data_IF_528021774599
#
_entry.id   IF_528021774599
#
_cell.length_a   1.000
_cell.length_b   1.000
_cell.length_c   1.000
_cell.angle_alpha   90.00
_cell.angle_beta   90.00
_cell.angle_gamma   90.00
#
_symmetry.space_group_name_H-M   'P 1'
#
loop_
_entity.id
_entity.type
_entity.pdbx_description
1 polymer ?
#
# COMPACT_ATOMS: atom_id res chain seq x y z
N UNK A 1 16.39 -17.20 2.76
CA UNK A 1 15.67 -16.69 3.81
C UNK A 1 16.56 -17.55 5.19
N UNK A 2 16.70 -15.81 5.88
CA UNK A 2 18.00 -16.37 7.26
C UNK A 2 17.06 -17.23 8.24
N UNK A 3 17.55 -18.06 8.55
CA UNK A 3 17.24 -19.06 9.57
C UNK A 3 16.82 -17.97 10.78
N UNK A 4 15.73 -17.99 11.50
CA UNK A 4 15.34 -17.60 12.88
C UNK A 4 16.54 -17.82 14.00
N UNK A 5 16.96 -16.95 14.61
CA UNK A 5 17.68 -17.43 16.27
C UNK A 5 16.61 -17.99 16.74
N UNK A 6 17.20 -18.84 17.89
CA UNK A 6 16.28 -19.60 19.17
C UNK A 6 15.16 -18.84 19.95
N UNK A 7 16.26 -17.48 20.06
CA UNK A 7 15.25 -16.34 20.99
C UNK A 7 14.35 -15.92 19.70
N UNK A 8 14.28 -15.75 18.70
CA UNK A 8 12.51 -15.72 17.88
C UNK A 8 12.20 -16.41 17.68
N UNK A 9 12.33 -17.53 17.58
CA UNK A 9 11.74 -19.24 17.51
C UNK A 9 10.71 -18.79 18.83
N UNK A 10 11.29 -18.92 20.13
CA UNK A 10 10.89 -18.74 21.37
C UNK A 10 9.46 -17.82 21.33
N UNK A 11 10.37 -16.65 20.69
CA UNK A 11 9.30 -15.40 20.75
C UNK A 11 8.22 -15.65 20.04
N UNK A 12 8.24 -16.34 19.07
CA UNK A 12 6.70 -16.66 18.07
C UNK A 12 5.72 -17.87 19.02
N UNK A 13 6.59 -18.67 19.91
CA UNK A 13 6.24 -19.85 20.56
C UNK A 13 5.28 -18.97 21.25
N UNK A 14 6.04 -17.73 22.14
CA UNK A 14 5.41 -17.32 23.29
C UNK A 14 4.17 -16.29 22.86
N UNK A 15 4.43 -15.51 22.04
CA UNK A 15 2.91 -14.52 21.67
C UNK A 15 2.47 -14.79 20.37
N UNK A 16 3.16 -16.57 19.70
CA UNK A 16 1.86 -16.41 18.41
C UNK A 16 1.96 -15.44 17.34
N UNK A 17 3.08 -14.84 17.08
CA UNK A 17 3.87 -14.00 16.32
C UNK A 17 5.51 -13.55 16.52
N UNK A 18 5.93 -13.21 15.65
CA UNK A 18 7.38 -12.79 15.67
C UNK A 18 7.06 -10.68 14.68
N UNK A 19 7.90 -10.21 14.56
CA UNK A 19 7.89 -8.82 14.00
C UNK A 19 9.43 -8.68 13.81
N UNK A 20 9.28 -9.48 11.86
CA UNK A 20 11.00 -9.16 11.78
C UNK A 20 11.24 -7.47 10.73
N UNK A 21 12.35 -6.79 11.57
CA UNK A 21 12.20 -5.62 11.18
C UNK A 21 13.17 -6.19 9.50
N UNK A 22 12.81 -5.18 8.46
CA UNK A 22 13.77 -4.94 7.50
C UNK A 22 13.43 -6.42 6.57
N UNK A 23 13.26 -6.85 6.92
CA UNK A 23 12.87 -8.64 6.41
C UNK A 23 12.71 -8.75 4.44
N UNK A 24 11.87 -7.73 4.22
CA UNK A 24 11.88 -7.33 2.87
C UNK A 24 12.46 -5.98 2.55
N UNK A 25 13.43 -5.81 1.56
CA UNK A 25 13.59 -4.54 1.21
C UNK A 25 12.81 -3.94 0.11
N UNK A 26 12.82 -3.00 -0.35
CA UNK A 26 12.59 -2.16 -1.49
C UNK A 26 12.51 -2.90 -2.88
N UNK A 27 13.09 -4.10 -3.14
CA UNK A 27 12.85 -4.79 -4.54
C UNK A 27 11.94 -5.67 -4.10
N UNK A 28 12.11 -6.36 -3.01
CA UNK A 28 11.49 -7.47 -2.88
C UNK A 28 9.79 -7.01 -2.77
N UNK A 29 9.79 -5.48 -2.02
CA UNK A 29 8.72 -4.94 -2.69
C UNK A 29 8.18 -4.53 -4.07
N UNK A 30 8.52 -4.46 -4.72
CA UNK A 30 8.38 -3.81 -5.53
C UNK A 30 7.47 -4.29 -6.68
N UNK A 31 7.37 -5.71 -6.85
CA UNK A 31 6.08 -5.84 -7.23
C UNK A 31 4.78 -5.54 -6.94
N UNK A 32 4.49 -6.00 -5.99
CA UNK A 32 3.26 -5.45 -4.82
C UNK A 32 3.10 -4.14 -5.29
N UNK A 33 4.03 -3.33 -5.13
CA UNK A 33 3.71 -1.84 -5.45
C UNK A 33 3.36 -1.52 -6.68
N UNK A 34 3.82 -2.42 -7.59
CA UNK A 34 3.56 -1.94 -8.90
C UNK A 34 2.43 -2.65 -9.60
N UNK A 35 1.71 -3.33 -8.38
CA UNK A 35 0.57 -4.06 -8.82
C UNK A 35 -0.71 -3.17 -8.18
N UNK A 36 -0.22 -2.75 -6.69
CA UNK A 36 -1.52 -1.87 -6.29
C UNK A 36 -1.52 -0.35 -7.10
N UNK A 37 -0.40 0.04 -7.97
CA UNK A 37 -0.38 1.39 -8.69
C UNK A 37 -1.36 1.03 -9.72
N UNK A 38 -1.12 -0.07 -10.70
CA UNK A 38 -2.13 -0.34 -11.42
C UNK A 38 -3.26 -0.55 -11.22
N UNK A 39 -3.91 -1.25 -9.41
CA UNK A 39 -4.97 -0.81 -9.76
C UNK A 39 -5.53 0.44 -9.55
N UNK A 40 -5.13 1.24 -8.73
CA UNK A 40 -5.02 2.40 -7.83
C UNK A 40 -5.04 3.82 -9.66
N UNK A 41 -4.89 3.49 -10.46
CA UNK A 41 -4.82 3.64 -11.95
C UNK A 41 -5.94 3.78 -11.99
N UNK A 42 -6.29 2.10 -12.35
CA UNK A 42 -7.75 1.78 -13.14
C UNK A 42 -8.91 2.99 -12.44
N UNK A 43 -8.82 2.40 -10.98
CA UNK A 43 -9.99 3.30 -9.90
C UNK A 43 -9.93 4.86 -10.07
N UNK A 44 -8.78 5.58 -9.81
CA UNK A 44 -8.67 6.78 -10.55
C UNK A 44 -9.25 7.39 -11.48
N UNK A 45 -9.37 6.41 -13.00
CA UNK A 45 -9.28 6.52 -14.17
C UNK A 45 -11.09 6.48 -13.95
N UNK A 46 -11.67 5.37 -13.13
CA UNK A 46 -12.99 5.05 -13.56
C UNK A 46 -14.03 6.22 -12.34
N UNK A 47 -13.76 6.78 -11.32
CA UNK A 47 -13.94 7.72 -10.43
C UNK A 47 -13.90 9.15 -11.34
N UNK A 48 -12.42 9.27 -12.20
CA UNK A 48 -12.67 10.51 -12.73
C UNK A 48 -14.19 10.32 -14.39
N UNK A 49 -14.25 9.58 -14.54
CA UNK A 49 -14.97 9.15 -15.52
C UNK A 49 -16.60 9.35 -14.80
N UNK A 50 -16.78 9.26 -14.06
CA UNK A 50 -17.90 8.92 -12.65
C UNK A 50 -18.15 10.72 -12.83
N UNK A 51 -17.13 11.78 -12.68
CA UNK A 51 -16.77 12.63 -12.26
C UNK A 51 -16.27 12.70 -10.58
N UNK A 52 -16.32 12.06 -9.87
CA UNK A 52 -15.84 11.70 -8.26
C UNK A 52 -14.46 12.20 -8.37
N UNK A 53 -13.36 12.42 -9.22
CA UNK A 53 -12.51 13.22 -8.59
C UNK A 53 -12.18 13.99 -10.05
N UNK A 54 -11.20 15.29 -9.62
CA UNK A 54 -10.94 16.02 -10.83
C UNK A 54 -9.72 15.71 -11.11
N UNK A 55 -8.43 15.21 -10.71
CA UNK A 55 -6.97 14.81 -10.80
C UNK A 55 -7.18 13.11 -10.00
N UNK A 56 -6.05 12.77 -10.77
CA UNK A 56 -5.40 11.63 -11.27
C UNK A 56 -4.64 11.04 -10.20
N UNK A 57 -3.99 12.17 -10.36
CA UNK A 57 -2.43 12.48 -8.96
C UNK A 57 -1.61 11.79 -10.01
N UNK A 58 -1.16 11.44 -11.00
CA UNK A 58 -0.28 10.20 -11.78
C UNK A 58 0.96 10.73 -11.37
N UNK A 59 1.07 11.81 -11.42
CA UNK A 59 2.77 12.15 -10.68
C UNK A 59 3.54 12.04 -9.71
N UNK A 60 2.51 11.59 -8.48
CA UNK A 60 2.75 11.47 -7.85
C UNK A 60 3.09 10.07 -6.68
N UNK A 61 4.20 10.33 -6.01
CA UNK A 61 4.95 9.00 -5.55
C UNK A 61 3.76 8.04 -4.61
N UNK A 62 3.76 6.37 -4.83
CA UNK A 62 3.11 5.23 -4.52
C UNK A 62 2.46 6.28 -3.20
N UNK A 63 3.37 6.05 -1.89
CA UNK A 63 2.10 6.61 -0.71
C UNK A 63 1.54 7.40 -0.70
N UNK A 64 1.75 8.73 -1.24
CA UNK A 64 0.90 9.91 -1.62
C UNK A 64 -0.27 9.43 -2.82
N UNK A 65 0.28 9.01 -4.00
CA UNK A 65 -0.95 9.25 -4.67
C UNK A 65 -2.04 8.49 -4.36
N UNK A 66 -2.11 7.16 -3.52
CA UNK A 66 -3.06 6.24 -2.88
C UNK A 66 -3.95 7.13 -2.37
N UNK A 67 -3.30 8.22 -0.91
CA UNK A 67 -3.67 8.62 -0.22
C UNK A 67 -4.46 9.95 -0.85
N UNK A 68 -3.93 10.54 -1.77
CA UNK A 68 -4.85 11.59 -2.37
C UNK A 68 -5.89 10.83 -3.62
N UNK A 69 -5.97 10.32 -3.82
CA UNK A 69 -7.06 9.68 -4.74
C UNK A 69 -8.81 9.45 -3.74
N UNK A 70 -8.21 8.25 -3.10
CA UNK A 70 -9.02 8.24 -1.72
C UNK A 70 -9.61 9.57 -1.06
N UNK A 71 -8.50 10.23 -0.41
CA UNK A 71 -8.80 12.08 -0.38
C UNK A 71 -9.77 12.26 -0.79
N UNK A 72 -9.44 12.50 -2.08
CA UNK A 72 -10.98 13.31 -3.39
C UNK A 72 -12.00 12.32 -3.50
N UNK A 73 -11.91 10.93 -3.16
CA UNK A 73 -13.45 10.69 -3.11
C UNK A 73 -14.51 10.88 -1.67
N UNK A 74 -13.58 10.90 -0.97
CA UNK A 74 -14.27 11.23 0.85
C UNK A 74 -14.98 12.39 0.88
N UNK A 75 -14.19 13.70 0.25
CA UNK A 75 -14.55 14.97 0.42
C UNK A 75 -15.70 15.26 -0.62
N UNK A 76 -16.41 14.29 -1.56
CA UNK A 76 -17.77 14.35 -1.73
C UNK A 76 -18.76 13.54 -1.41
N UNK A 77 -17.94 12.61 -0.85
CA UNK A 77 -19.23 12.15 0.27
C UNK A 77 -20.02 12.56 1.76
N UNK A 78 -19.39 13.75 1.64
CA UNK A 78 -19.36 14.64 3.30
C UNK A 78 -20.26 16.08 2.69
N UNK A 79 -21.03 16.21 1.61
CA UNK A 79 -20.55 17.19 0.45
C UNK A 79 -22.44 17.14 0.37
#
# INVERSE_FOLDING_TARGET
MPLLSSQQRQRYEEDGYLIIPNLLNDRDLAPVRRAIMRHVGQEAKRLSSECEIKDLHERLPFTRRLKEVYRSLNKRTIG
#
